data_IF_093947762844
#
_entry.id   IF_093947762844
#
_cell.length_a   1.000
_cell.length_b   1.000
_cell.length_c   1.000
_cell.angle_alpha   90.00
_cell.angle_beta   90.00
_cell.angle_gamma   90.00
#
_symmetry.space_group_name_H-M   'P 1'
#
loop_
_entity.id
_entity.type
_entity.pdbx_description
1 polymer ?
#
# COMPACT_ATOMS: atom_id res chain seq x y z
N UNK A 1 -79.13 29.10 -2.81
CA UNK A 1 -77.97 29.03 -3.67
C UNK A 1 -77.22 29.00 -2.40
N UNK A 2 -76.62 27.10 -2.35
CA UNK A 2 -75.65 26.95 -1.05
C UNK A 2 -74.50 26.55 -1.77
N UNK A 3 -73.55 28.00 -1.69
CA UNK A 3 -72.01 27.40 -1.97
C UNK A 3 -71.22 26.28 -1.22
N UNK A 4 -70.66 25.11 -1.75
CA UNK A 4 -70.16 24.47 -1.28
C UNK A 4 -68.66 24.70 -1.66
N UNK A 5 -67.76 24.76 -0.77
CA UNK A 5 -66.12 25.33 -0.62
C UNK A 5 -66.05 23.73 -0.60
N UNK A 6 -65.17 23.53 -2.16
CA UNK A 6 -64.38 22.51 -1.84
C UNK A 6 -62.95 22.24 -0.90
N UNK A 7 -62.71 21.73 -0.09
CA UNK A 7 -61.21 21.92 0.51
C UNK A 7 -60.58 21.28 -0.41
N UNK A 8 -59.38 21.26 -1.26
CA UNK A 8 -58.35 20.42 -2.02
C UNK A 8 -57.37 20.48 -0.71
N UNK A 9 -57.65 18.82 -0.29
CA UNK A 9 -56.41 18.65 0.32
C UNK A 9 -55.27 17.92 -0.66
N UNK A 10 -54.74 19.32 -0.31
CA UNK A 10 -53.01 18.54 -0.82
C UNK A 10 -52.14 17.83 -0.21
N UNK A 11 -52.36 16.08 -0.22
CA UNK A 11 -51.42 15.19 0.13
C UNK A 11 -49.89 15.29 -0.15
N UNK A 12 -48.97 16.15 0.43
CA UNK A 12 -47.44 16.02 0.71
C UNK A 12 -47.14 14.55 0.90
N UNK A 13 -46.71 13.79 -0.54
CA UNK A 13 -45.96 12.14 -0.07
C UNK A 13 -44.29 13.26 0.37
N UNK A 14 -44.08 13.05 1.36
CA UNK A 14 -42.76 13.43 1.98
C UNK A 14 -42.32 12.18 1.57
N UNK A 15 -41.46 11.25 0.11
CA UNK A 15 -40.70 10.46 -0.32
C UNK A 15 -39.24 10.72 0.66
N UNK A 16 -38.78 10.10 2.04
CA UNK A 16 -37.56 10.48 2.42
C UNK A 16 -36.88 9.42 1.09
N UNK A 17 -36.16 10.11 0.91
CA UNK A 17 -34.59 9.48 -0.46
C UNK A 17 -34.15 9.27 0.89
N UNK A 18 -33.45 7.97 1.24
CA UNK A 18 -32.40 7.24 2.13
C UNK A 18 -31.28 7.98 1.51
N UNK A 19 -30.32 8.55 1.53
CA UNK A 19 -29.15 8.67 0.85
C UNK A 19 -28.28 7.57 0.88
N UNK A 20 -27.70 6.95 -0.38
CA UNK A 20 -27.45 5.99 -0.48
C UNK A 20 -25.84 5.98 0.31
N UNK A 21 -24.98 5.41 0.90
CA UNK A 21 -23.78 5.42 1.04
C UNK A 21 -22.76 4.59 0.61
N UNK A 22 -21.83 4.81 0.86
CA UNK A 22 -20.45 4.29 -0.12
C UNK A 22 -20.94 2.72 0.48
N UNK A 23 -21.18 2.83 1.87
CA UNK A 23 -21.41 1.29 2.41
C UNK A 23 -22.84 0.58 1.55
N UNK A 24 -23.66 1.27 1.37
CA UNK A 24 -25.02 0.62 0.89
C UNK A 24 -24.27 0.30 -0.76
N UNK A 25 -23.16 0.47 -1.33
CA UNK A 25 -22.75 0.53 -2.89
C UNK A 25 -22.35 -1.02 -2.62
N UNK A 26 -21.00 -0.79 -1.46
CA UNK A 26 -19.91 -1.75 -1.57
C UNK A 26 -20.33 -3.38 -0.84
N UNK A 27 -21.41 -3.17 0.49
CA UNK A 27 -21.36 -3.94 0.95
C UNK A 27 -22.23 -5.31 0.50
N UNK A 28 -21.65 -6.68 0.39
CA UNK A 28 -22.53 -7.84 0.40
C UNK A 28 -21.94 -8.75 0.69
N UNK A 29 -22.78 -9.90 1.21
CA UNK A 29 -22.21 -11.22 2.01
C UNK A 29 -22.75 -12.30 0.80
N UNK A 30 -23.23 -12.01 -0.57
CA UNK A 30 -23.11 -12.88 -1.56
C UNK A 30 -21.60 -12.71 -2.24
N UNK A 31 -21.33 -13.98 -2.32
CA UNK A 31 -19.94 -14.18 -3.23
C UNK A 31 -20.57 -14.13 -4.98
N UNK A 32 -19.64 -13.89 -5.85
CA UNK A 32 -20.02 -13.77 -7.12
C UNK A 32 -19.12 -14.72 -7.71
N UNK A 33 -19.56 -14.99 -9.17
CA UNK A 33 -19.03 -15.77 -9.94
C UNK A 33 -17.67 -16.21 -9.98
N UNK A 34 -16.87 -15.06 -9.54
CA UNK A 34 -14.93 -14.60 -10.27
C UNK A 34 -14.62 -15.23 -8.50
N UNK A 35 -15.35 -15.43 -7.42
CA UNK A 35 -15.37 -15.30 -6.13
C UNK A 35 -14.93 -13.97 -5.20
N UNK A 36 -15.19 -12.95 -5.53
CA UNK A 36 -15.39 -11.58 -5.64
C UNK A 36 -16.94 -11.41 -4.77
N UNK A 37 -16.85 -10.35 -4.45
CA UNK A 37 -18.34 -10.00 -3.53
C UNK A 37 -18.97 -8.66 -4.39
N UNK A 38 -19.26 -8.90 -5.44
CA UNK A 38 -19.73 -7.85 -6.19
C UNK A 38 -20.66 -7.25 -5.66
N UNK A 39 -20.89 -5.69 -5.46
CA UNK A 39 -22.05 -4.71 -5.67
C UNK A 39 -23.48 -5.44 -5.98
N UNK A 40 -24.35 -5.24 -5.11
CA UNK A 40 -25.76 -5.89 -5.04
C UNK A 40 -26.32 -4.45 -5.97
N UNK A 41 -25.90 -3.58 -6.07
CA UNK A 41 -26.49 -2.14 -6.64
C UNK A 41 -25.50 -2.36 -8.40
N UNK A 42 -24.99 -3.34 -8.59
CA UNK A 42 -24.71 -3.63 -10.15
C UNK A 42 -25.44 -2.55 -11.17
N UNK A 43 -24.91 -2.00 -12.40
CA UNK A 43 -26.54 -1.12 -13.03
C UNK A 43 -27.53 -0.55 -12.42
N UNK A 44 -26.96 -0.37 -11.37
CA UNK A 44 -28.10 0.85 -10.86
C UNK A 44 -27.60 2.40 -10.75
N UNK A 45 -28.23 3.67 -10.80
CA UNK A 45 -27.74 5.04 -10.83
C UNK A 45 -27.64 5.68 -9.56
N UNK A 46 -26.77 6.14 -8.88
CA UNK A 46 -26.42 6.26 -6.97
C UNK A 46 -26.15 7.49 -6.95
N UNK A 47 -25.97 8.12 -6.00
CA UNK A 47 -25.56 9.19 -5.31
C UNK A 47 -25.00 8.85 -4.54
N UNK A 48 -23.69 9.21 -4.37
CA UNK A 48 -23.11 8.76 -2.67
C UNK A 48 -22.28 10.38 -2.81
N UNK A 49 -21.60 10.46 -0.68
CA UNK A 49 -20.65 11.61 -0.92
C UNK A 49 -19.41 10.51 -0.22
N UNK A 50 -18.63 11.15 -0.32
CA UNK A 50 -16.99 10.64 0.15
C UNK A 50 -15.98 11.74 0.13
N UNK A 51 -15.08 11.61 0.90
CA UNK A 51 -13.74 12.07 1.24
C UNK A 51 -12.90 11.74 0.15
N UNK A 52 -12.30 12.43 -0.79
CA UNK A 52 -10.90 12.22 -1.36
C UNK A 52 -10.10 11.64 -0.70
N UNK A 53 -9.19 10.32 -1.06
CA UNK A 53 -8.65 9.75 -0.38
C UNK A 53 -7.11 9.53 -0.97
N UNK A 54 -7.67 9.01 -2.79
CA UNK A 54 -6.45 8.99 -3.35
C UNK A 54 -6.50 9.86 -4.54
N UNK A 55 -5.13 10.11 -5.58
CA UNK A 55 -6.01 11.13 -7.05
C UNK A 55 -5.11 10.15 -7.98
N UNK A 56 -5.71 10.32 -9.18
CA UNK A 56 -5.06 10.38 -10.13
C UNK A 56 -4.34 8.80 -10.75
N UNK A 57 -5.27 7.72 -10.14
CA UNK A 57 -5.25 6.21 -9.98
C UNK A 57 -4.37 5.83 -11.45
N UNK A 58 -4.02 5.28 -11.49
CA UNK A 58 -3.81 4.23 -12.88
C UNK A 58 -3.43 5.45 -13.86
N UNK A 59 -2.77 6.76 -13.97
CA UNK A 59 -2.22 8.06 -14.49
C UNK A 59 -3.27 8.27 -15.17
N UNK A 60 -4.54 8.08 -14.94
CA UNK A 60 -5.62 9.10 -15.22
C UNK A 60 -6.39 9.88 -14.71
N UNK A 61 -5.95 11.32 -15.31
CA UNK A 61 -6.11 12.48 -14.22
C UNK A 61 -7.14 12.74 -13.75
N UNK A 62 -8.21 12.14 -13.58
CA UNK A 62 -9.56 11.99 -12.96
C UNK A 62 -10.61 10.65 -12.46
N UNK A 63 -9.61 10.39 -12.54
CA UNK A 63 -9.89 9.38 -11.56
C UNK A 63 -9.37 9.33 -10.16
N UNK A 64 -10.65 8.99 -8.99
CA UNK A 64 -9.78 9.28 -7.60
C UNK A 64 -10.67 8.23 -6.81
N UNK A 65 -10.46 8.16 -5.59
CA UNK A 65 -10.65 7.35 -4.44
C UNK A 65 -11.75 8.45 -3.11
N UNK A 66 -12.53 7.85 -2.76
CA UNK A 66 -13.33 8.55 -2.12
C UNK A 66 -13.51 7.41 -0.92
N UNK A 67 -13.60 8.01 -0.11
CA UNK A 67 -14.24 7.21 1.49
C UNK A 67 -14.91 8.16 2.10
N UNK A 68 -15.70 7.20 3.11
CA UNK A 68 -16.77 7.52 4.28
C UNK A 68 -15.55 8.18 5.24
N UNK A 69 -16.59 9.21 5.68
CA UNK A 69 -15.58 10.28 7.14
C UNK A 69 -15.32 9.57 7.79
N UNK A 70 -16.08 8.23 8.73
CA UNK A 70 -16.20 7.79 9.64
C UNK A 70 -14.70 6.57 9.18
N UNK A 71 -14.64 6.32 8.05
CA UNK A 71 -13.65 5.27 7.64
C UNK A 71 -14.54 3.60 7.94
N UNK A 72 -13.74 2.74 7.82
CA UNK A 72 -14.17 1.41 7.96
C UNK A 72 -14.46 0.51 7.19
N UNK A 73 -14.86 -0.81 7.11
CA UNK A 73 -14.93 -2.08 6.29
C UNK A 73 -16.12 -1.32 5.25
N UNK A 74 -16.05 -1.43 3.94
CA UNK A 74 -16.88 -1.17 2.84
C UNK A 74 -16.99 0.20 2.91
N UNK A 75 -16.32 1.03 3.23
CA UNK A 75 -16.19 2.51 3.06
C UNK A 75 -15.91 3.39 2.06
N UNK A 76 -14.83 2.45 1.57
CA UNK A 76 -14.08 3.03 -0.04
C UNK A 76 -14.84 3.00 -1.19
N UNK A 77 -14.73 4.00 -2.27
CA UNK A 77 -15.24 3.93 -3.74
C UNK A 77 -14.35 4.35 -4.56
N UNK A 78 -14.23 3.49 -5.71
CA UNK A 78 -13.75 3.84 -7.11
C UNK A 78 -14.46 5.03 -7.49
N UNK A 79 -13.77 6.20 -8.39
CA UNK A 79 -14.80 7.07 -8.92
C UNK A 79 -14.03 7.14 -10.30
N UNK A 80 -14.56 6.71 -11.54
CA UNK A 80 -14.04 6.54 -12.51
C UNK A 80 -14.43 7.38 -13.58
N UNK A 81 -13.32 8.15 -14.63
CA UNK A 81 -14.10 9.22 -15.52
C UNK A 81 -14.67 9.99 -14.79
N UNK A 82 -14.38 10.98 -13.72
CA UNK A 82 -15.01 12.24 -12.99
C UNK A 82 -15.18 13.30 -13.87
N UNK A 83 -14.29 13.43 -15.01
CA UNK A 83 -13.62 14.74 -16.06
C UNK A 83 -13.61 16.07 -15.35
N UNK A 84 -13.71 15.82 -13.75
CA UNK A 84 -13.00 17.32 -13.19
C UNK A 84 -11.31 16.62 -12.66
N UNK A 85 -10.78 17.55 -12.86
CA UNK A 85 -9.04 17.18 -12.62
C UNK A 85 -8.58 18.69 -11.98
N UNK A 86 -9.74 19.19 -11.51
CA UNK A 86 -9.14 20.45 -10.35
C UNK A 86 -9.29 20.04 -9.19
N UNK A 87 -9.85 18.53 -8.44
CA UNK A 87 -10.39 18.06 -7.21
C UNK A 87 -8.35 17.94 -6.14
N UNK A 88 -8.60 17.79 -5.12
CA UNK A 88 -7.31 17.60 -4.48
C UNK A 88 -7.97 16.50 -2.70
N UNK A 89 -6.44 16.02 -2.26
CA UNK A 89 -6.93 15.00 -1.46
C UNK A 89 -7.67 16.00 -0.32
N UNK A 90 -8.40 14.96 0.26
CA UNK A 90 -9.50 16.13 1.51
C UNK A 90 -10.76 17.07 0.67
N UNK A 91 -10.67 17.12 -0.36
CA UNK A 91 -12.04 17.71 -0.59
C UNK A 91 -13.33 16.01 -0.54
N UNK A 92 -14.45 16.77 0.33
CA UNK A 92 -15.62 16.32 0.29
C UNK A 92 -16.53 16.44 -0.99
N UNK A 93 -17.21 15.07 -1.67
CA UNK A 93 -17.63 15.54 -3.05
C UNK A 93 -18.71 14.60 -3.13
N UNK A 94 -19.93 15.14 -3.59
CA UNK A 94 -21.24 13.96 -3.98
C UNK A 94 -21.19 13.83 -5.37
N UNK A 95 -21.18 12.21 -5.56
CA UNK A 95 -20.62 11.47 -7.19
C UNK A 95 -22.51 11.02 -7.22
N UNK A 96 -22.61 11.11 -8.54
CA UNK A 96 -23.58 10.59 -8.91
C UNK A 96 -23.61 10.18 -10.07
N UNK A 97 -23.19 8.87 -10.42
CA UNK A 97 -23.06 8.00 -11.54
C UNK A 97 -23.97 6.34 -11.34
N UNK A 98 -22.91 5.60 -12.22
CA UNK A 98 -23.84 4.08 -12.58
C UNK A 98 -22.79 3.00 -11.77
N UNK A 99 -23.49 2.49 -10.55
CA UNK A 99 -22.39 1.14 -10.32
C UNK A 99 -22.02 0.56 -11.24
N UNK A 100 -20.76 0.21 -11.21
CA UNK A 100 -20.12 -1.27 -12.42
C UNK A 100 -19.64 -2.02 -11.80
N UNK A 101 -19.60 -3.21 -11.72
CA UNK A 101 -18.61 -4.10 -11.56
C UNK A 101 -17.57 -4.85 -12.62
N UNK A 102 -16.34 -4.06 -11.98
CA UNK A 102 -15.57 -4.14 -13.65
C UNK A 102 -14.15 -5.26 -13.04
N UNK A 103 -14.60 -6.43 -13.21
CA UNK A 103 -13.65 -7.65 -12.96
C UNK A 103 -13.77 -7.92 -12.04
N UNK A 104 -14.63 -7.55 -11.31
CA UNK A 104 -14.64 -7.79 -9.40
C UNK A 104 -14.14 -6.41 -9.07
N UNK A 105 -13.97 -5.43 -9.45
CA UNK A 105 -13.56 -4.29 -8.96
C UNK A 105 -15.17 -3.05 -8.83
N UNK A 106 -15.59 -2.99 -7.85
CA UNK A 106 -16.30 -2.02 -7.85
C UNK A 106 -16.11 -0.30 -7.97
N UNK A 107 -17.02 0.31 -8.83
CA UNK A 107 -16.61 1.64 -9.45
C UNK A 107 -18.00 2.22 -9.72
N UNK A 108 -17.50 3.59 -9.55
CA UNK A 108 -18.68 4.63 -10.02
C UNK A 108 -18.58 5.26 -11.46
N UNK A 109 -18.93 5.14 -12.73
CA UNK A 109 -18.62 5.43 -13.90
C UNK A 109 -19.65 6.30 -14.21
N UNK A 110 -19.32 6.36 -15.61
CA UNK A 110 -20.80 7.23 -16.68
C UNK A 110 -21.68 6.13 -17.39
N UNK A 111 -22.57 6.17 -17.78
CA UNK A 111 -22.98 5.30 -18.95
C UNK A 111 -22.53 5.10 -20.44
N UNK A 112 -21.45 4.16 -20.84
CA UNK A 112 -21.02 3.89 -22.59
C UNK A 112 -19.92 5.36 -22.11
N UNK A 113 -19.30 5.30 -21.26
CA UNK A 113 -17.86 6.11 -21.31
C UNK A 113 -18.11 7.48 -21.36
N UNK A 114 -18.98 7.95 -20.23
CA UNK A 114 -19.64 9.26 -20.57
C UNK A 114 -19.17 9.87 -18.57
N UNK A 115 -19.08 10.67 -18.91
CA UNK A 115 -18.64 11.53 -17.56
C UNK A 115 -19.64 11.88 -16.80
N UNK A 116 -19.60 11.35 -14.94
CA UNK A 116 -20.35 11.27 -14.21
C UNK A 116 -20.68 12.75 -13.70
N UNK A 117 -21.14 12.74 -12.54
CA UNK A 117 -21.73 14.19 -12.48
C UNK A 117 -21.09 14.22 -10.76
N UNK A 118 -19.84 15.28 -10.80
CA UNK A 118 -19.27 15.55 -9.17
C UNK A 118 -19.20 16.96 -9.02
N UNK A 119 -19.55 16.94 -7.29
CA UNK A 119 -20.39 18.51 -6.61
C UNK A 119 -19.47 18.47 -5.78
N UNK A 120 -18.29 19.38 -5.21
CA UNK A 120 -17.70 19.37 -4.65
C UNK A 120 -18.29 19.91 -3.49
N UNK A 121 -18.91 19.43 -2.23
CA UNK A 121 -19.32 20.04 -0.95
C UNK A 121 -18.30 20.74 -0.06
N UNK A 122 -17.54 20.46 0.24
CA UNK A 122 -16.32 20.51 1.38
C UNK A 122 -14.93 20.51 0.83
N UNK A 123 -14.02 21.28 1.43
CA UNK A 123 -12.17 21.53 0.94
C UNK A 123 -11.38 21.38 2.44
N UNK A 124 -10.40 20.64 2.13
CA UNK A 124 -9.15 20.87 3.29
C UNK A 124 -10.00 20.18 4.61
N UNK A 125 -11.20 19.15 4.00
CA UNK A 125 -10.91 17.82 5.75
C UNK A 125 -9.75 17.02 6.15
N UNK A 126 -9.80 16.48 7.12
CA UNK A 126 -9.07 15.30 7.53
C UNK A 126 -9.61 14.77 6.32
N UNK A 127 -8.70 13.85 5.95
CA UNK A 127 -9.05 12.04 5.78
C UNK A 127 -9.04 10.82 6.69
N UNK A 128 -9.92 10.09 6.46
CA UNK A 128 -10.52 8.74 7.38
C UNK A 128 -9.07 8.43 8.00
N UNK A 129 -8.82 7.95 9.40
CA UNK A 129 -8.03 6.90 9.52
C UNK A 129 -7.30 6.00 8.51
N UNK A 130 -6.41 5.70 7.91
CA UNK A 130 -5.82 4.28 7.34
C UNK A 130 -6.61 2.59 8.36
N UNK A 131 -7.59 1.81 7.82
CA UNK A 131 -7.43 0.52 8.69
C UNK A 131 -6.25 0.11 8.55
N UNK A 132 -6.25 -0.62 9.91
CA UNK A 132 -4.88 -1.54 9.94
C UNK A 132 -5.24 -3.12 10.03
N UNK A 133 -4.25 -3.55 8.76
CA UNK A 133 -4.79 -4.81 8.15
C UNK A 133 -3.58 -5.57 8.88
N UNK A 134 -3.58 -7.29 8.54
CA UNK A 134 -2.63 -8.32 7.75
C UNK A 134 -2.01 -8.29 6.67
N UNK A 135 -1.04 -8.71 6.16
CA UNK A 135 -1.03 -8.72 4.74
C UNK A 135 -1.73 -10.38 4.41
N UNK A 136 -1.95 -10.91 5.62
CA UNK A 136 -2.88 -11.89 5.41
C UNK A 136 -4.43 -11.88 4.62
N UNK A 137 -5.18 -10.88 5.63
CA UNK A 137 -6.31 -10.16 5.14
C UNK A 137 -6.45 -10.31 4.02
N UNK A 138 -5.28 -9.42 3.02
CA UNK A 138 -5.81 -9.22 1.77
C UNK A 138 -5.23 -9.83 0.64
N UNK A 139 -5.22 -11.57 1.05
CA UNK A 139 -5.17 -12.67 0.22
C UNK A 139 -6.20 -13.40 -0.41
N UNK A 140 -7.04 -13.62 -0.21
CA UNK A 140 -9.04 -13.73 -0.18
C UNK A 140 -9.63 -12.68 -0.40
N UNK A 141 -10.63 -13.09 -1.15
CA UNK A 141 -11.60 -11.90 -1.42
C UNK A 141 -12.74 -11.74 -0.10
N UNK A 142 -12.79 -13.23 0.56
CA UNK A 142 -13.77 -13.24 1.67
C UNK A 142 -13.29 -12.20 2.67
N UNK A 143 -11.77 -11.97 2.96
CA UNK A 143 -11.36 -11.21 3.50
C UNK A 143 -10.71 -9.49 3.21
N UNK A 144 -10.66 -9.44 2.21
CA UNK A 144 -9.98 -8.64 1.35
C UNK A 144 -11.15 -7.29 1.13
N UNK A 145 -12.09 -7.91 0.09
CA UNK A 145 -12.99 -7.03 -0.10
C UNK A 145 -13.38 -6.21 0.93
N UNK A 146 -13.82 -6.20 1.85
CA UNK A 146 -14.46 -4.89 2.92
C UNK A 146 -13.26 -3.98 2.71
N UNK A 147 -12.11 -4.12 2.54
CA UNK A 147 -10.98 -3.26 2.11
C UNK A 147 -11.10 -2.51 0.94
N UNK A 148 -11.61 -3.05 -0.49
CA UNK A 148 -11.69 -2.59 -1.29
C UNK A 148 -11.80 -0.76 -1.36
N UNK A 149 -11.14 -0.21 -2.16
CA UNK A 149 -10.94 1.09 -2.50
C UNK A 149 -11.02 2.09 -0.86
N UNK A 150 -10.35 1.32 0.38
CA UNK A 150 -10.35 1.73 1.15
C UNK A 150 -8.61 2.23 1.69
N UNK A 151 -8.57 3.24 2.28
CA UNK A 151 -7.50 3.63 3.01
C UNK A 151 -6.75 2.64 3.73
N UNK A 152 -5.87 1.94 3.66
CA UNK A 152 -5.18 0.32 4.54
C UNK A 152 -3.79 0.91 4.71
N UNK A 153 -3.71 0.22 6.08
CA UNK A 153 -2.07 0.61 6.30
C UNK A 153 -1.81 -1.33 7.12
N UNK A 154 -0.33 -1.42 6.57
CA UNK A 154 0.08 -2.74 6.76
C UNK A 154 1.45 -2.27 7.52
N UNK A 155 1.79 -2.96 9.02
CA UNK A 155 2.76 -2.64 9.67
C UNK A 155 3.95 -3.26 9.80
N UNK A 156 5.31 -3.16 10.03
CA UNK A 156 6.34 -4.12 10.12
C UNK A 156 6.70 -5.38 9.05
N UNK A 157 6.80 -5.02 7.73
CA UNK A 157 6.34 -5.72 7.00
C UNK A 157 7.95 -5.74 6.31
N UNK A 158 7.95 -6.69 5.45
CA UNK A 158 9.81 -7.11 4.75
C UNK A 158 9.24 -7.15 3.42
N UNK A 159 10.08 -7.01 2.75
CA UNK A 159 9.52 -7.23 0.99
C UNK A 159 10.47 -8.27 0.88
N UNK A 160 9.29 -9.60 0.11
CA UNK A 160 9.54 -10.79 -0.40
C UNK A 160 9.79 -11.07 -1.50
N UNK A 161 9.34 -9.91 -2.23
CA UNK A 161 9.99 -10.12 -4.09
C UNK A 161 10.34 -8.43 -4.21
N UNK A 162 10.64 -8.07 -5.16
CA UNK A 162 11.58 -6.84 -5.66
C UNK A 162 10.52 -6.45 -6.78
N UNK A 163 11.15 -5.50 -7.68
CA UNK A 163 9.78 -4.78 -8.06
C UNK A 163 9.68 -5.67 -9.81
N UNK A 164 8.62 -6.37 -9.79
CA UNK A 164 8.36 -6.82 -10.72
C UNK A 164 7.82 -6.12 -12.39
N UNK A 165 7.52 -6.90 -13.39
CA UNK A 165 6.89 -6.02 -14.32
C UNK A 165 5.39 -4.79 -13.76
N UNK A 166 5.52 -3.99 -14.46
CA UNK A 166 4.38 -3.13 -14.40
C UNK A 166 4.42 -2.19 -12.99
N UNK A 167 5.74 -2.22 -11.83
CA UNK A 167 6.04 -1.35 -10.66
C UNK A 167 5.72 -2.52 -9.35
N UNK A 168 4.80 -3.35 -9.11
CA UNK A 168 4.59 -4.28 -8.27
C UNK A 168 5.80 -5.08 -7.65
N UNK A 169 5.68 -5.04 -6.70
CA UNK A 169 6.43 -5.70 -5.63
C UNK A 169 5.61 -6.77 -4.17
N UNK A 170 6.04 -7.63 -3.36
CA UNK A 170 5.64 -8.12 -2.52
C UNK A 170 6.23 -7.67 -0.93
N UNK A 171 5.18 -7.85 0.04
CA UNK A 171 5.60 -7.51 1.14
C UNK A 171 5.05 -8.67 2.37
N UNK A 172 5.01 -8.91 3.70
CA UNK A 172 4.89 -9.53 4.19
C UNK A 172 4.95 -9.38 5.86
N UNK A 173 4.21 -9.34 6.60
CA UNK A 173 4.18 -9.06 8.23
C UNK A 173 4.31 -10.33 8.95
N UNK A 174 4.16 -10.77 10.15
CA UNK A 174 4.37 -11.20 10.59
C UNK A 174 3.45 -13.09 10.64
N UNK A 175 2.28 -12.47 9.69
CA UNK A 175 1.33 -13.73 8.85
C UNK A 175 2.44 -14.36 8.28
N UNK A 176 3.26 -13.99 7.61
CA UNK A 176 4.52 -14.40 6.57
C UNK A 176 3.51 -14.99 5.48
N UNK A 177 2.32 -14.52 5.17
CA UNK A 177 1.51 -14.45 3.35
C UNK A 177 1.69 -13.00 2.72
N UNK A 178 2.27 -13.21 1.94
CA UNK A 178 2.96 -12.01 0.98
C UNK A 178 1.79 -11.44 0.62
N UNK A 179 1.18 -9.95 0.87
CA UNK A 179 0.54 -9.22 -0.03
C UNK A 179 1.03 -8.27 -1.66
N UNK A 180 0.79 -7.91 -2.22
CA UNK A 180 0.90 -7.15 -3.44
C UNK A 180 1.06 -5.62 -2.62
N UNK A 181 1.91 -4.81 -3.17
CA UNK A 181 2.04 -3.50 -3.26
C UNK A 181 2.60 -2.98 -4.99
N UNK A 182 1.65 -2.18 -5.33
CA UNK A 182 1.52 -1.35 -6.39
C UNK A 182 1.73 0.06 -6.40
N UNK A 183 1.75 0.18 -7.55
CA UNK A 183 2.44 2.03 -7.89
C UNK A 183 1.25 2.98 -8.39
N UNK A 184 0.24 2.45 -8.36
CA UNK A 184 -1.32 2.96 -9.10
C UNK A 184 -1.20 4.42 -9.19
N UNK A 185 -0.74 4.99 -8.36
CA UNK A 185 -0.74 6.52 -7.97
C UNK A 185 -0.02 7.34 -8.34
N UNK A 186 1.66 6.61 -8.27
CA UNK A 186 3.00 7.93 -8.40
C UNK A 186 3.50 6.18 -8.42
N UNK A 187 4.80 6.53 -9.88
CA UNK A 187 5.94 5.69 -10.15
C UNK A 187 7.44 5.87 -8.88
N UNK A 188 7.75 5.05 -8.51
CA UNK A 188 8.66 5.08 -7.08
C UNK A 188 10.06 5.93 -7.99
N UNK A 189 10.13 5.77 -9.44
CA UNK A 189 11.24 6.34 -10.05
C UNK A 189 10.67 8.13 -10.32
N UNK A 190 9.37 8.41 -10.41
CA UNK A 190 9.10 10.04 -10.41
C UNK A 190 9.53 10.95 -8.95
N UNK A 191 9.78 9.87 -7.85
CA UNK A 191 10.42 11.05 -6.85
C UNK A 191 11.88 10.88 -6.80
N UNK A 192 12.34 12.14 -6.10
CA UNK A 192 13.61 12.31 -5.65
C UNK A 192 14.52 12.37 -4.75
N UNK A 193 15.54 11.13 -4.63
CA UNK A 193 15.97 10.32 -5.29
C UNK A 193 14.97 9.57 -5.28
N UNK A 194 15.08 8.47 -6.27
CA UNK A 194 14.14 7.17 -6.40
C UNK A 194 14.22 6.53 -5.65
N UNK A 195 12.84 5.63 -5.44
CA UNK A 195 12.55 4.66 -4.50
C UNK A 195 12.85 3.08 -5.26
N UNK A 196 14.21 2.75 -4.64
CA UNK A 196 14.74 1.13 -5.31
C UNK A 196 13.82 0.08 -4.29
N UNK A 197 13.23 -0.87 -4.64
CA UNK A 197 12.83 -1.76 -3.66
C UNK A 197 13.57 -3.04 -3.90
N UNK A 198 14.29 -3.20 -2.58
CA UNK A 198 15.28 -4.33 -2.53
C UNK A 198 14.67 -5.71 -1.45
N UNK A 199 14.91 -6.52 -1.61
CA UNK A 199 14.32 -7.90 -1.20
C UNK A 199 15.05 -8.16 0.23
N UNK A 200 13.69 -8.20 1.15
CA UNK A 200 14.30 -8.02 2.71
C UNK A 200 14.61 -6.46 3.18
N UNK A 201 13.89 -5.59 2.20
CA UNK A 201 13.90 -4.25 2.81
C UNK A 201 12.79 -4.32 3.73
N UNK A 202 13.42 -3.70 4.64
CA UNK A 202 11.99 -3.30 5.99
C UNK A 202 11.42 -2.58 5.62
N UNK A 203 10.15 -1.79 5.83
CA UNK A 203 9.21 -0.71 6.36
C UNK A 203 8.44 -1.05 7.49
N UNK A 204 8.21 0.03 8.45
CA UNK A 204 7.76 0.03 9.42
C UNK A 204 6.19 0.19 9.40
N UNK A 205 6.00 1.36 7.87
CA UNK A 205 4.30 1.36 7.76
C UNK A 205 4.64 1.26 6.07
N UNK A 206 3.45 0.80 5.44
CA UNK A 206 2.85 0.90 4.12
C UNK A 206 1.47 0.97 4.27
N UNK A 207 1.27 2.64 3.70
CA UNK A 207 -0.13 2.72 3.58
C UNK A 207 -0.81 2.70 2.04
N UNK A 208 -1.83 3.03 1.50
CA UNK A 208 -2.04 3.05 0.46
C UNK A 208 -3.96 2.58 0.26
N UNK A 209 -4.67 3.20 -0.97
CA UNK A 209 -5.98 2.19 -1.36
C UNK A 209 -5.65 1.08 -1.70
N UNK A 210 -6.40 -0.02 -0.89
CA UNK A 210 -6.47 -1.31 -1.80
C UNK A 210 -7.66 -1.43 -3.11
N UNK A 211 -6.87 -1.54 -4.07
CA UNK A 211 -7.43 -1.98 -5.31
C UNK A 211 -7.56 -3.92 -5.70
N UNK A 212 -8.03 -4.14 -6.64
CA UNK A 212 -8.44 -5.39 -6.92
C UNK A 212 -7.96 -5.63 -9.10
N UNK A 213 -6.73 -6.21 -8.76
CA UNK A 213 -6.88 -6.74 -10.23
C UNK A 213 -6.13 -7.87 -10.53
N UNK A 214 -6.16 -8.47 -11.76
CA UNK A 214 -6.02 -9.52 -11.86
C UNK A 214 -5.58 -10.65 -11.19
N UNK A 215 -7.31 -11.03 -10.10
CA UNK A 215 -7.27 -11.62 -9.36
C UNK A 215 -6.30 -11.28 -8.04
N UNK A 216 -5.43 -10.39 -7.87
CA UNK A 216 -5.20 -10.01 -6.64
C UNK A 216 -5.41 -8.60 -6.04
N UNK A 217 -5.10 -8.53 -5.19
CA UNK A 217 -5.21 -7.07 -4.51
C UNK A 217 -3.88 -6.44 -3.57
N UNK A 218 -3.98 -5.26 -3.99
CA UNK A 218 -2.89 -4.25 -4.07
C UNK A 218 -2.99 -3.09 -2.98
N UNK A 219 -1.95 -3.10 -2.55
CA UNK A 219 -1.67 -1.46 -1.64
C UNK A 219 -1.42 -0.76 -2.01
N UNK A 220 -2.29 0.35 -2.78
CA UNK A 220 -1.33 1.51 -3.51
C UNK A 220 -0.92 2.50 -2.63
N UNK A 221 0.25 2.75 -2.78
CA UNK A 221 0.46 4.01 -1.45
C UNK A 221 0.43 5.49 -3.02
N UNK A 222 -0.01 6.12 -1.77
CA UNK A 222 -0.59 7.53 -3.15
C UNK A 222 0.67 8.57 -2.64
N UNK A 223 1.61 8.32 -2.22
CA UNK A 223 2.65 9.24 -2.46
C UNK A 223 3.86 8.02 -1.77
N UNK A 224 5.24 8.95 -1.62
CA UNK A 224 6.33 8.50 -1.04
C UNK A 224 6.61 8.54 0.36
N UNK A 225 5.42 9.46 0.73
CA UNK A 225 5.17 9.77 2.47
C UNK A 225 4.15 8.74 3.06
N UNK A 226 3.67 8.04 2.40
CA UNK A 226 2.92 6.18 2.65
C UNK A 226 4.00 5.19 2.95
N UNK A 227 5.03 5.77 2.49
CA UNK A 227 6.38 4.38 2.82
C UNK A 227 7.54 5.30 3.74
N UNK A 228 6.63 4.59 4.96
CA UNK A 228 7.62 5.00 5.98
C UNK A 228 8.75 3.60 6.86
N UNK A 229 10.10 3.46 6.76
CA UNK A 229 10.97 3.15 7.34
C UNK A 229 11.44 2.94 8.70
N UNK A 230 11.10 3.86 9.80
CA UNK A 230 11.71 4.17 11.36
C UNK A 230 10.40 5.28 11.52
N UNK A 231 9.42 4.67 12.37
CA UNK A 231 8.82 5.41 13.46
C UNK A 231 9.46 6.29 14.47
N UNK A 232 10.20 7.23 13.52
CA UNK A 232 10.71 8.11 14.44
C UNK A 232 9.95 9.03 15.24
N UNK A 233 10.67 9.46 16.44
CA UNK A 233 8.89 10.56 17.44
C UNK A 233 9.06 11.78 16.77
N UNK A 234 9.69 12.00 15.03
CA UNK A 234 9.18 13.28 14.59
C UNK A 234 8.13 12.45 13.09
N UNK A 235 7.15 12.57 12.81
CA UNK A 235 6.55 11.85 11.50
C UNK A 235 7.40 13.13 10.59
N UNK A 236 7.76 12.20 9.46
CA UNK A 236 8.05 12.48 7.90
C UNK A 236 9.47 12.23 8.13
N UNK A 237 10.24 11.14 7.91
CA UNK A 237 11.48 10.22 7.47
C UNK A 237 11.29 9.39 6.82
N UNK A 238 11.25 10.04 5.32
CA UNK A 238 10.65 9.60 3.78
C UNK A 238 12.03 9.51 3.91
N UNK A 239 11.86 7.45 3.03
CA UNK A 239 12.66 6.38 2.37
C UNK A 239 13.40 7.48 1.14
N UNK A 240 14.14 8.11 1.09
CA UNK A 240 15.22 8.60 0.05
C UNK A 240 16.32 7.66 -0.50
N UNK A 241 16.19 6.65 -1.27
CA UNK A 241 17.01 6.22 -1.69
C UNK A 241 18.45 5.38 -0.84
N UNK A 242 18.33 5.74 0.17
CA UNK A 242 19.49 5.65 1.05
C UNK A 242 20.60 4.37 1.00
N UNK A 243 21.84 4.65 0.71
CA UNK A 243 22.39 3.39 0.74
C UNK A 243 21.91 2.52 2.00
N UNK A 244 21.76 0.99 1.12
CA UNK A 244 20.88 0.27 2.66
C UNK A 244 21.72 -0.79 2.49
N UNK A 245 21.13 -1.70 3.63
CA UNK A 245 21.86 -3.13 3.75
C UNK A 245 20.10 -3.79 4.50
N UNK A 246 19.74 -4.81 3.52
CA UNK A 246 18.82 -5.97 4.40
C UNK A 246 19.26 -7.32 4.26
N UNK A 247 19.28 -8.12 5.09
CA UNK A 247 19.23 -9.66 5.23
C UNK A 247 18.40 -10.42 4.88
N UNK A 248 17.84 -11.16 4.00
CA UNK A 248 17.07 -11.87 3.52
C UNK A 248 17.15 -13.52 2.92
N UNK A 249 16.74 -14.53 3.36
CA UNK A 249 15.60 -14.54 4.57
C UNK A 249 16.34 -14.59 5.92
N UNK A 250 15.51 -13.89 6.92
CA UNK A 250 15.40 -13.81 7.96
C UNK A 250 14.56 -13.85 9.07
N UNK A 251 14.62 -15.09 10.04
CA UNK A 251 15.53 -15.93 10.53
C UNK A 251 16.01 -17.05 9.03
N UNK A 252 16.72 -18.06 8.89
CA UNK A 252 17.31 -18.64 8.07
C UNK A 252 17.54 -20.13 8.27
N UNK A 253 18.31 -20.71 7.30
CA UNK A 253 18.79 -22.09 7.27
C UNK A 253 19.04 -22.61 5.96
N UNK A 254 20.02 -22.85 5.49
CA UNK A 254 21.46 -22.23 6.42
C UNK A 254 21.95 -21.11 5.61
N UNK A 255 21.63 -20.96 5.13
CA UNK A 255 21.89 -19.82 4.28
C UNK A 255 21.08 -18.17 4.39
N UNK A 256 21.71 -16.93 4.75
CA UNK A 256 20.68 -15.69 4.41
C UNK A 256 22.00 -14.54 3.14
N UNK A 257 21.24 -13.95 2.66
CA UNK A 257 21.69 -13.05 1.82
C UNK A 257 21.50 -11.53 2.06
N UNK A 258 23.03 -10.88 1.86
CA UNK A 258 22.81 -9.51 2.30
C UNK A 258 22.97 -8.59 1.35
N UNK A 259 22.15 -7.77 0.79
CA UNK A 259 21.54 -6.79 -0.24
C UNK A 259 21.73 -5.72 0.21
N UNK A 260 23.18 -5.20 -0.92
CA UNK A 260 23.58 -4.01 -0.44
C UNK A 260 23.36 -3.09 -1.89
N UNK A 261 22.36 -1.63 -1.64
CA UNK A 261 22.43 -1.05 -2.85
C UNK A 261 23.26 0.56 -2.86
N UNK A 262 24.39 0.54 -3.39
CA UNK A 262 25.36 1.54 -3.31
C UNK A 262 25.41 2.65 -4.13
N UNK A 263 25.24 4.18 -3.76
CA UNK A 263 25.67 5.14 -4.52
C UNK A 263 26.04 5.39 -5.36
N UNK A 264 27.56 4.70 -5.35
CA UNK A 264 28.99 5.10 -5.56
C UNK A 264 29.09 4.36 -5.23
N UNK A 265 30.80 3.88 -6.24
CA UNK A 265 31.32 2.95 -6.23
C UNK A 265 32.77 3.27 -4.55
N UNK A 266 32.38 2.49 -3.52
CA UNK A 266 32.62 2.69 -2.59
C UNK A 266 33.54 1.56 -2.39
N UNK A 267 34.25 1.55 -0.70
CA UNK A 267 35.27 0.75 -0.06
C UNK A 267 34.06 0.18 0.98
N UNK A 268 33.92 -1.14 0.51
CA UNK A 268 32.52 -1.70 1.80
C UNK A 268 33.31 -3.02 2.71
N UNK A 269 32.82 -2.82 3.47
CA UNK A 269 33.00 -3.84 4.62
C UNK A 269 31.55 -4.37 5.31
N UNK A 270 31.79 -5.79 5.40
CA UNK A 270 30.72 -7.04 5.91
C UNK A 270 31.24 -7.87 6.15
N UNK A 271 30.90 -7.39 8.06
CA UNK A 271 31.54 -8.31 8.90
C UNK A 271 30.17 -9.27 9.74
N UNK A 272 30.67 -10.45 10.37
CA UNK A 272 29.62 -11.17 10.73
C UNK A 272 30.21 -11.17 12.29
N UNK A 273 29.28 -10.81 13.47
CA UNK A 273 29.74 -11.08 14.54
C UNK A 273 28.34 -12.05 15.28
N UNK A 274 29.23 -12.71 16.03
CA UNK A 274 28.02 -13.35 17.50
C UNK A 274 27.70 -12.30 18.69
N UNK A 275 26.70 -12.68 19.50
CA UNK A 275 26.11 -11.77 20.64
C UNK A 275 27.08 -11.39 21.44
N UNK A 276 28.20 -12.31 21.34
CA UNK A 276 29.40 -11.66 22.21
C UNK A 276 29.99 -10.24 21.94
N UNK A 277 30.01 -9.94 20.50
CA UNK A 277 30.95 -9.25 19.59
C UNK A 277 32.20 -9.98 19.26
N UNK A 278 32.53 -10.83 19.47
CA UNK A 278 33.34 -11.72 18.41
C UNK A 278 33.32 -11.82 16.80
N UNK A 279 34.15 -11.52 16.34
CA UNK A 279 34.15 -11.30 14.52
C UNK A 279 33.76 -12.87 14.33
N UNK A 280 33.17 -13.27 13.35
CA UNK A 280 32.80 -14.49 13.31
C UNK A 280 33.30 -14.55 11.91
N UNK A 281 33.06 -13.93 10.82
CA UNK A 281 33.97 -13.80 9.37
C UNK A 281 33.56 -12.81 8.90
N UNK A 282 34.31 -12.25 8.50
CA UNK A 282 34.49 -11.33 6.88
C UNK A 282 33.86 -11.30 5.27
N UNK A 283 32.51 -11.26 4.80
CA UNK A 283 32.26 -11.62 3.66
C UNK A 283 32.48 -10.57 2.67
N UNK A 284 32.85 -9.29 3.15
CA UNK A 284 33.36 -8.35 2.07
C UNK A 284 34.75 -7.42 3.05
N UNK A 285 35.39 -6.79 1.94
CA UNK A 285 36.11 -6.26 2.91
C UNK A 285 37.11 -5.91 0.95
N UNK A 286 36.41 -4.64 0.64
CA UNK A 286 37.07 -4.75 -1.00
C UNK A 286 36.31 -2.97 -1.72
N UNK A 287 36.58 -2.96 -2.80
CA UNK A 287 35.96 -1.47 -3.23
C UNK A 287 35.15 -2.27 -4.44
N UNK A 288 33.60 -1.65 -4.13
CA UNK A 288 32.56 -2.40 -4.74
C UNK A 288 32.04 -1.27 -5.44
N UNK A 289 31.63 -1.32 -7.20
CA UNK A 289 31.07 -0.81 -7.92
C UNK A 289 29.41 -0.01 -7.39
N UNK A 290 29.26 0.95 -8.26
CA UNK A 290 27.56 1.51 -8.15
C UNK A 290 26.72 0.59 -7.86
N UNK A 291 25.93 0.52 -7.17
CA UNK A 291 24.38 -0.30 -7.91
C UNK A 291 24.29 -1.63 -6.85
N UNK A 292 23.90 -3.10 -6.79
CA UNK A 292 22.98 -3.41 -6.62
C UNK A 292 24.45 -4.49 -6.26
N UNK A 293 24.40 -5.09 -4.85
CA UNK A 293 25.10 -6.14 -4.58
C UNK A 293 24.58 -7.28 -3.73
N UNK A 294 24.78 -8.95 -3.94
CA UNK A 294 24.64 -9.43 -2.79
C UNK A 294 25.61 -10.73 -2.69
N UNK A 295 25.95 -10.35 -1.06
CA UNK A 295 26.50 -11.28 -0.47
C UNK A 295 26.27 -12.17 0.56
N UNK A 296 25.70 -13.65 -0.21
CA UNK A 296 25.47 -14.92 0.77
C UNK A 296 26.33 -15.31 2.19
N UNK A 297 25.60 -15.46 3.06
CA UNK A 297 26.43 -16.27 4.09
C UNK A 297 25.96 -17.55 4.41
N UNK A 298 26.79 -18.66 4.39
CA UNK A 298 26.00 -19.75 4.90
C UNK A 298 26.46 -20.17 6.43
N UNK A 299 26.28 -19.69 7.52
CA UNK A 299 26.53 -20.34 8.30
C UNK A 299 27.41 -20.48 9.01
N UNK A 300 28.77 -19.89 8.35
CA UNK A 300 30.43 -20.50 8.39
C UNK A 300 31.25 -19.59 9.12
N UNK A 301 32.02 -19.93 9.78
CA UNK A 301 33.42 -18.71 10.43
C UNK A 301 34.72 -18.86 9.46
N UNK A 302 35.48 -18.17 9.69
CA UNK A 302 36.26 -17.61 8.65
C UNK A 302 37.16 -19.25 8.40
N UNK A 303 37.14 -20.52 9.16
CA UNK A 303 37.62 -21.61 8.96
C UNK A 303 36.72 -22.78 8.08
N UNK A 304 35.59 -21.94 7.65
CA UNK A 304 34.45 -22.56 7.04
C UNK A 304 33.84 -23.99 7.86
N UNK A 305 33.90 -23.48 8.86
CA UNK A 305 33.40 -24.54 9.95
C UNK A 305 31.66 -23.68 10.69
N UNK A 306 30.67 -24.67 10.21
CA UNK A 306 29.40 -24.21 10.86
C UNK A 306 29.63 -23.69 11.89
N UNK A 307 28.93 -22.81 12.20
CA UNK A 307 28.20 -21.62 13.70
C UNK A 307 27.35 -22.27 14.27
N UNK A 308 27.03 -22.16 15.46
CA UNK A 308 25.90 -22.75 16.22
C UNK A 308 24.75 -21.36 15.78
N UNK A 309 23.15 -22.21 15.76
CA UNK A 309 22.37 -21.74 15.77
C UNK A 309 22.00 -20.36 16.66
N UNK A 310 21.23 -19.04 16.39
CA UNK A 310 21.50 -18.53 17.22
C UNK A 310 21.47 -16.74 16.53
N UNK A 311 21.44 -15.45 17.53
CA UNK A 311 21.34 -14.56 16.64
C UNK A 311 22.85 -13.88 16.42
N UNK A 312 23.10 -13.23 15.28
CA UNK A 312 24.34 -12.65 14.74
C UNK A 312 24.23 -11.39 14.34
N UNK A 313 24.71 -11.05 14.16
CA UNK A 313 25.09 -9.07 13.06
C UNK A 313 25.78 -9.14 11.73
N UNK A 314 25.09 -8.42 11.37
CA UNK A 314 25.79 -8.24 10.09
C UNK A 314 26.18 -6.37 10.33
N UNK A 315 27.67 -6.23 10.72
CA UNK A 315 28.22 -5.17 11.19
C UNK A 315 28.85 -4.40 9.43
N UNK A 316 27.99 -3.51 8.87
CA UNK A 316 28.15 -2.84 7.69
C UNK A 316 29.03 -1.53 7.65
N UNK A 317 30.29 -0.97 6.85
CA UNK A 317 30.69 -0.12 6.91
C UNK A 317 30.71 0.37 5.29
N UNK A 318 30.29 1.32 5.09
CA UNK A 318 30.65 2.03 3.24
C UNK A 318 31.43 3.12 3.66
N UNK A 319 32.74 3.25 3.20
CA UNK A 319 33.61 4.39 3.00
C UNK A 319 32.95 5.75 2.41
N UNK A 320 32.43 6.70 2.45
CA UNK A 320 32.48 8.24 1.59
C UNK A 320 32.98 9.38 1.57
N UNK A 321 33.04 10.04 0.57
CA UNK A 321 33.76 11.09 0.85
C UNK A 321 33.34 11.69 1.86
N UNK A 322 31.87 12.31 2.39
CA UNK A 322 31.36 12.94 3.58
C UNK A 322 31.18 12.59 4.38
N UNK A 323 30.81 11.59 4.51
CA UNK A 323 31.04 10.51 6.04
C UNK A 323 30.82 9.00 6.02
N UNK A 324 31.21 8.15 6.43
CA UNK A 324 31.38 7.16 6.46
C UNK A 324 30.03 6.71 7.22
N UNK A 325 29.60 5.63 6.56
CA UNK A 325 28.03 4.83 6.77
C UNK A 325 28.61 3.62 7.57
N UNK A 326 27.80 3.52 8.82
CA UNK A 326 27.95 2.23 9.13
C UNK A 326 26.39 1.76 9.50
N UNK A 327 26.01 0.30 9.39
CA UNK A 327 24.82 -0.14 9.76
C UNK A 327 25.20 -1.86 10.28
N UNK A 328 23.87 -2.03 11.43
CA UNK A 328 24.19 -3.22 11.89
C UNK A 328 22.52 -3.49 11.77
N UNK A 329 22.83 -4.86 10.90
CA UNK A 329 21.56 -5.88 10.70
C UNK A 329 21.69 -7.35 11.58
N UNK A 330 21.02 -7.49 12.19
CA UNK A 330 20.58 -8.34 13.36
C UNK A 330 20.11 -9.87 12.80
N UNK A 331 20.61 -10.93 12.17
CA UNK A 331 20.17 -11.95 11.58
C UNK A 331 20.13 -13.24 12.56
N UNK A 332 19.05 -14.27 12.38
CA UNK A 332 19.00 -15.40 12.76
C UNK A 332 19.24 -16.76 12.59
N UNK A 333 19.71 -17.18 12.51
CA UNK A 333 20.44 -18.66 11.83
C UNK A 333 19.37 -19.74 12.43
N UNK A 334 18.65 -20.66 12.05
CA UNK A 334 18.15 -21.77 12.52
C UNK A 334 18.40 -22.91 11.70
N UNK A 335 18.69 -23.73 12.74
CA UNK A 335 18.92 -25.23 12.41
C UNK A 335 18.19 -26.34 12.53
#
# INVERSE_FOLDING_TARGET
MKKIIGVLVLTFVVSMVFATTIYDVQYTDVAGPDGTYPSLLDGEEVTVAGIITGLKFSGYKDNFYIEMVDGGEWSGLYIHMAGDTTLVVGDEVEVTGTVKEYYGFTEISGYDDTFISVTLLSSGNDIPAPMIVQTLDLTDAATAEPYESCLVEVNDVVVTEEQINFGQWYVTDISATPCQIDDGFFYLDSVTPEIVIVLGMEWAVIRGCLDYSYDEFGINPRTAEDLIDEVSSNENAIVTSSEFISCYPNPFNPQTTAFLNLKSASHVTLNVYNIKGEKIKTLVNEELSIGEHHITWNGTDNNNKNVSSGIYFFETGIARQDDDYTSVKKVILLK
#
